data_IF_018072130639
#
_entry.id   IF_018072130639
#
_cell.length_a   1.000
_cell.length_b   1.000
_cell.length_c   1.000
_cell.angle_alpha   90.00
_cell.angle_beta   90.00
_cell.angle_gamma   90.00
#
_symmetry.space_group_name_H-M   'P 1'
#
loop_
_entity.id
_entity.type
_entity.pdbx_description
1 polymer ?
#
# COMPACT_ATOMS: atom_id res chain seq x y z
N UNK A 1 -15.81 79.82 -54.68
CA UNK A 1 -14.37 79.64 -54.12
C UNK A 1 -14.10 79.93 -52.72
N UNK A 2 -13.81 78.66 -52.27
CA UNK A 2 -13.10 78.62 -50.81
C UNK A 2 -14.00 79.15 -49.24
N UNK A 3 -13.98 78.22 -48.60
CA UNK A 3 -13.51 78.03 -47.92
C UNK A 3 -14.15 76.64 -46.49
N UNK A 4 -12.74 75.89 -46.47
CA UNK A 4 -13.01 74.58 -45.61
C UNK A 4 -12.70 74.94 -43.87
N UNK A 5 -13.42 73.78 -43.20
CA UNK A 5 -12.71 73.61 -42.02
C UNK A 5 -13.91 72.54 -40.84
N UNK A 6 -14.12 71.05 -40.92
CA UNK A 6 -12.87 70.48 -40.47
C UNK A 6 -13.93 70.21 -39.31
N UNK A 7 -14.11 68.55 -38.91
CA UNK A 7 -14.07 67.58 -38.05
C UNK A 7 -14.98 67.81 -36.67
N UNK A 8 -15.29 67.38 -35.71
CA UNK A 8 -15.59 65.35 -35.82
C UNK A 8 -16.85 65.57 -34.85
N UNK A 9 -17.10 64.29 -35.08
CA UNK A 9 -17.77 62.95 -33.60
C UNK A 9 -17.74 62.14 -34.33
N UNK A 10 -16.58 60.57 -33.67
CA UNK A 10 -16.44 59.58 -33.95
C UNK A 10 -17.21 58.21 -33.28
N UNK A 11 -17.47 57.73 -33.90
CA UNK A 11 -17.82 55.86 -33.92
C UNK A 11 -17.98 56.11 -31.69
N UNK A 12 -19.75 55.49 -31.60
CA UNK A 12 -19.65 55.13 -30.20
C UNK A 12 -19.37 54.07 -31.05
N UNK A 13 -18.62 53.34 -29.89
CA UNK A 13 -17.76 52.01 -29.70
C UNK A 13 -18.43 50.94 -29.59
N UNK A 14 -18.69 49.91 -30.47
CA UNK A 14 -19.25 48.79 -30.76
C UNK A 14 -18.88 47.64 -29.59
N UNK A 15 -19.61 47.03 -28.65
CA UNK A 15 -19.06 45.38 -27.75
C UNK A 15 -18.42 45.60 -26.65
N UNK A 16 -19.36 45.86 -25.92
CA UNK A 16 -19.50 45.44 -24.69
C UNK A 16 -19.64 43.52 -24.38
N UNK A 17 -18.36 42.87 -24.64
CA UNK A 17 -18.20 41.75 -23.79
C UNK A 17 -18.87 41.17 -22.95
N UNK A 18 -19.92 40.37 -23.56
CA UNK A 18 -20.75 39.61 -22.20
C UNK A 18 -19.71 38.76 -21.76
N UNK A 19 -19.55 38.90 -19.90
CA UNK A 19 -18.14 37.86 -19.72
C UNK A 19 -19.72 36.94 -19.28
N UNK A 20 -18.66 35.62 -19.77
CA UNK A 20 -19.47 34.24 -19.84
C UNK A 20 -19.28 33.84 -18.61
N UNK A 21 -20.18 34.58 -17.32
CA UNK A 21 -19.97 33.60 -16.22
C UNK A 21 -20.25 31.98 -16.35
N UNK A 22 -19.50 31.36 -16.26
CA UNK A 22 -19.75 30.21 -16.32
C UNK A 22 -19.44 29.97 -14.84
N UNK A 23 -20.12 29.73 -14.21
CA UNK A 23 -20.64 29.26 -12.80
C UNK A 23 -20.38 27.94 -12.76
N UNK A 24 -19.90 27.57 -12.97
CA UNK A 24 -19.90 25.73 -12.38
C UNK A 24 -20.83 25.66 -11.46
N UNK A 25 -21.95 25.28 -11.76
CA UNK A 25 -22.94 24.42 -11.01
C UNK A 25 -22.66 23.45 -9.98
N UNK A 26 -21.87 23.09 -9.47
CA UNK A 26 -21.15 21.92 -8.04
C UNK A 26 -22.18 20.62 -8.62
N UNK A 27 -21.26 19.98 -9.38
CA UNK A 27 -21.48 18.65 -9.45
C UNK A 27 -21.12 18.24 -7.64
N UNK A 28 -22.25 17.55 -7.17
CA UNK A 28 -22.86 17.44 -5.50
C UNK A 28 -21.86 15.78 -5.75
N UNK A 29 -20.25 15.96 -6.12
CA UNK A 29 -19.94 14.62 -5.69
C UNK A 29 -20.48 13.98 -4.74
N UNK A 30 -20.93 12.81 -4.87
CA UNK A 30 -21.40 11.81 -3.79
C UNK A 30 -20.39 11.14 -2.96
N UNK A 31 -20.29 11.60 -1.83
CA UNK A 31 -19.25 11.31 -0.72
C UNK A 31 -19.59 9.79 -0.56
N UNK A 32 -18.26 9.34 -1.96
CA UNK A 32 -17.63 8.20 -1.23
C UNK A 32 -17.14 8.07 -0.13
N UNK A 33 -18.02 7.33 0.63
CA UNK A 33 -17.69 7.04 1.94
C UNK A 33 -16.88 5.85 1.60
N UNK A 34 -15.36 6.51 1.85
CA UNK A 34 -14.10 5.72 1.80
C UNK A 34 -14.33 5.35 2.98
N UNK A 35 -14.59 3.97 3.24
CA UNK A 35 -14.31 2.70 3.97
C UNK A 35 -13.12 2.60 3.84
N UNK A 36 -12.32 3.13 4.58
CA UNK A 36 -10.45 2.81 5.22
C UNK A 36 -11.06 1.51 6.12
N UNK A 37 -11.10 0.49 5.96
CA UNK A 37 -11.16 -0.60 6.31
C UNK A 37 -10.04 0.02 7.31
N UNK A 38 -9.71 0.05 8.09
CA UNK A 38 -8.94 0.13 9.27
C UNK A 38 -8.73 -1.23 9.87
N UNK A 39 -8.30 -2.29 8.72
CA UNK A 39 -8.15 -3.43 8.95
C UNK A 39 -6.41 -3.67 9.56
N UNK A 40 -6.43 -3.94 11.34
CA UNK A 40 -5.63 -4.59 11.66
C UNK A 40 -5.18 -5.79 11.33
N UNK A 41 -4.01 -6.54 10.95
CA UNK A 41 -3.46 -7.67 10.20
C UNK A 41 -4.64 -8.61 10.89
N UNK A 42 -5.41 -9.35 10.21
CA UNK A 42 -6.20 -10.94 11.25
C UNK A 42 -5.07 -11.66 11.31
N UNK A 43 -5.02 -12.20 12.61
CA UNK A 43 -4.12 -13.38 12.16
C UNK A 43 -4.23 -14.37 11.20
N UNK A 44 -5.46 -14.43 10.12
CA UNK A 44 -5.39 -15.40 9.46
C UNK A 44 -4.73 -14.68 8.29
N UNK A 45 -4.89 -13.31 7.90
CA UNK A 45 -4.20 -12.18 6.84
C UNK A 45 -2.29 -12.83 7.14
N UNK A 46 -1.78 -12.76 8.60
CA UNK A 46 -0.55 -12.97 8.84
C UNK A 46 0.20 -14.50 8.35
N UNK A 47 -0.99 -15.46 8.56
CA UNK A 47 -0.61 -16.81 8.35
C UNK A 47 -0.46 -16.85 7.02
N UNK A 48 -1.59 -16.55 5.99
CA UNK A 48 -1.34 -16.91 4.58
C UNK A 48 -0.29 -16.10 4.25
N UNK A 49 0.09 -14.61 4.64
CA UNK A 49 1.44 -14.15 4.27
C UNK A 49 2.48 -14.62 4.41
N UNK A 50 2.91 -15.40 5.88
CA UNK A 50 3.92 -16.34 5.92
C UNK A 50 4.19 -17.40 5.12
N UNK A 51 3.17 -18.36 5.07
CA UNK A 51 2.98 -19.22 4.29
C UNK A 51 3.44 -18.83 2.60
N UNK A 52 3.00 -17.92 2.17
CA UNK A 52 3.25 -17.14 0.70
C UNK A 52 4.58 -17.05 0.64
N UNK A 53 5.23 -16.26 1.80
CA UNK A 53 7.02 -16.07 1.81
C UNK A 53 7.29 -17.48 1.42
N UNK A 54 6.92 -18.78 2.25
CA UNK A 54 7.81 -20.25 2.34
C UNK A 54 7.44 -20.86 1.20
N UNK A 55 6.10 -20.82 0.64
CA UNK A 55 6.26 -20.92 -1.29
C UNK A 55 7.05 -20.37 -1.95
N UNK A 56 7.34 -19.01 -1.83
CA UNK A 56 8.38 -18.20 -3.00
C UNK A 56 9.52 -19.10 -2.64
N UNK A 57 10.27 -19.46 -1.58
CA UNK A 57 11.76 -20.11 -1.24
C UNK A 57 11.90 -21.59 -2.36
N UNK A 58 12.83 -21.81 -3.06
CA UNK A 58 12.62 -23.09 -4.33
C UNK A 58 12.91 -24.13 -3.45
N UNK A 59 13.88 -23.75 -2.80
CA UNK A 59 14.61 -24.89 -1.41
C UNK A 59 12.99 -25.51 -0.60
N UNK A 60 12.02 -25.33 -0.51
CA UNK A 60 10.99 -25.65 0.11
C UNK A 60 10.17 -25.86 -0.61
N UNK A 61 9.65 -27.51 -0.36
CA UNK A 61 8.18 -28.22 -1.21
C UNK A 61 6.80 -27.81 -0.83
N UNK A 62 5.91 -27.23 -1.64
CA UNK A 62 4.83 -26.39 -1.13
C UNK A 62 4.16 -27.14 -0.59
N UNK A 63 4.19 -28.96 -0.79
CA UNK A 63 3.69 -30.00 -0.45
C UNK A 63 3.70 -30.34 0.87
N UNK A 64 5.14 -29.85 1.89
CA UNK A 64 5.32 -29.90 2.84
C UNK A 64 5.06 -28.79 4.01
N UNK A 65 4.28 -27.96 3.41
CA UNK A 65 4.56 -26.18 3.92
C UNK A 65 3.21 -26.19 4.82
N UNK A 66 3.35 -26.39 5.96
CA UNK A 66 2.09 -25.99 7.12
C UNK A 66 2.94 -25.16 8.51
N UNK A 67 1.59 -24.54 9.01
CA UNK A 67 1.98 -24.01 10.06
C UNK A 67 2.72 -24.65 11.30
N UNK A 68 2.41 -26.17 11.42
CA UNK A 68 3.44 -26.61 12.66
C UNK A 68 4.99 -27.14 11.72
N UNK A 69 4.65 -27.00 10.55
CA UNK A 69 6.05 -27.52 9.82
C UNK A 69 7.71 -26.84 10.47
N UNK A 70 8.38 -27.98 11.26
CA UNK A 70 9.57 -26.85 11.28
C UNK A 70 10.46 -26.98 10.65
N UNK A 71 11.43 -25.38 10.20
CA UNK A 71 11.96 -25.51 9.13
C UNK A 71 13.01 -25.92 9.19
N UNK A 72 13.85 -26.85 9.45
CA UNK A 72 14.80 -27.56 9.70
C UNK A 72 14.80 -28.71 9.55
N UNK A 73 13.54 -29.39 10.72
CA UNK A 73 13.35 -31.20 10.46
C UNK A 73 12.70 -31.48 9.55
N UNK A 74 11.56 -30.66 9.16
CA UNK A 74 10.04 -30.75 7.88
C UNK A 74 10.84 -30.49 6.62
N UNK A 75 10.87 -29.18 6.28
CA UNK A 75 11.13 -28.59 5.10
C UNK A 75 12.48 -28.83 4.65
N UNK A 76 13.37 -29.46 5.80
CA UNK A 76 15.15 -29.42 5.49
C UNK A 76 15.55 -28.37 5.22
N UNK A 77 15.14 -27.10 5.53
CA UNK A 77 16.11 -26.08 5.58
C UNK A 77 17.57 -25.99 6.38
N UNK A 78 18.58 -25.45 5.59
CA UNK A 78 19.99 -24.98 6.43
C UNK A 78 19.71 -23.89 7.22
N UNK A 79 21.10 -23.78 8.02
CA UNK A 79 21.06 -22.85 9.38
C UNK A 79 21.11 -21.36 8.42
N UNK A 80 21.16 -21.29 7.96
CA UNK A 80 21.33 -19.70 6.31
C UNK A 80 19.94 -19.52 5.74
N UNK A 81 19.55 -20.56 5.12
CA UNK A 81 18.36 -20.16 5.13
C UNK A 81 17.40 -20.05 6.08
N UNK A 82 17.26 -20.90 7.37
CA UNK A 82 16.28 -20.23 8.08
C UNK A 82 16.52 -18.54 8.59
N UNK A 83 18.08 -17.64 8.24
CA UNK A 83 18.01 -16.44 8.82
C UNK A 83 17.62 -15.88 7.57
N UNK A 84 17.55 -16.48 6.30
CA UNK A 84 17.15 -15.53 5.11
C UNK A 84 15.23 -15.99 5.18
N UNK A 85 14.64 -16.38 5.64
CA UNK A 85 13.63 -17.27 5.87
C UNK A 85 12.88 -15.72 6.80
N UNK A 86 13.60 -15.85 8.08
CA UNK A 86 13.09 -14.63 8.98
C UNK A 86 13.24 -13.24 8.55
N UNK A 87 14.12 -12.81 7.93
CA UNK A 87 14.46 -11.68 7.29
C UNK A 87 13.64 -10.99 6.12
N UNK A 88 13.09 -12.07 5.26
CA UNK A 88 12.28 -12.00 4.33
C UNK A 88 10.34 -11.95 5.59
N UNK A 89 10.13 -12.80 6.65
CA UNK A 89 9.30 -12.29 7.37
C UNK A 89 9.24 -10.64 8.09
N UNK A 90 10.32 -10.65 7.91
CA UNK A 90 10.60 -9.09 8.83
C UNK A 90 10.31 -8.28 7.87
N UNK A 91 10.76 -7.63 6.60
CA UNK A 91 10.62 -7.21 5.39
C UNK A 91 9.39 -7.54 5.18
N UNK A 92 8.73 -8.37 5.16
CA UNK A 92 7.33 -8.13 4.71
C UNK A 92 6.64 -7.52 5.39
N UNK A 93 6.30 -7.60 6.38
CA UNK A 93 5.85 -7.13 7.84
C UNK A 93 6.44 -5.83 8.52
N UNK A 94 7.64 -5.44 7.73
CA UNK A 94 7.87 -4.07 8.46
C UNK A 94 8.97 -3.84 9.48
N UNK A 95 8.62 -5.49 10.69
CA UNK A 95 9.10 -5.46 12.12
C UNK A 95 10.89 -5.89 12.30
N UNK A 96 11.29 -5.71 12.88
CA UNK A 96 12.79 -6.03 13.65
C UNK A 96 12.37 -7.50 14.67
N UNK A 97 13.09 -8.87 14.46
CA UNK A 97 13.08 -9.42 15.39
C UNK A 97 14.67 -9.58 15.81
N UNK A 98 14.53 -9.32 17.26
CA UNK A 98 16.18 -10.07 17.70
C UNK A 98 16.42 -11.02 17.24
N UNK A 99 17.89 -11.32 17.13
CA UNK A 99 18.33 -12.17 16.52
C UNK A 99 18.30 -13.78 17.85
N UNK A 100 17.99 -13.37 19.52
CA UNK A 100 17.41 -14.62 20.03
C UNK A 100 16.37 -14.54 20.55
N UNK A 101 15.13 -13.86 19.76
CA UNK A 101 14.01 -14.32 19.34
C UNK A 101 13.91 -14.85 18.08
N UNK A 102 14.43 -14.69 17.08
CA UNK A 102 14.89 -15.47 15.92
C UNK A 102 15.37 -16.95 15.92
N UNK A 103 16.49 -17.20 16.86
CA UNK A 103 17.02 -18.18 17.02
C UNK A 103 15.79 -18.90 17.76
N UNK A 104 14.67 -18.76 18.60
CA UNK A 104 13.73 -19.55 18.84
C UNK A 104 12.53 -20.13 18.31
N UNK A 105 12.47 -19.10 16.97
CA UNK A 105 11.27 -19.14 15.98
C UNK A 105 11.66 -20.24 15.17
N UNK A 106 11.05 -21.89 15.32
CA UNK A 106 11.39 -22.91 14.51
C UNK A 106 10.45 -23.34 13.70
N UNK A 107 9.23 -22.86 13.61
CA UNK A 107 8.40 -23.16 13.12
C UNK A 107 7.28 -22.17 12.42
N UNK A 108 6.76 -21.99 11.25
CA UNK A 108 5.97 -20.62 10.72
C UNK A 108 4.81 -20.62 11.74
N UNK A 109 3.96 -21.29 12.33
CA UNK A 109 3.51 -20.86 13.62
C UNK A 109 3.74 -20.44 14.68
N UNK A 110 4.67 -20.55 15.34
CA UNK A 110 5.54 -19.49 15.96
C UNK A 110 5.65 -17.97 15.53
N UNK A 111 6.45 -17.93 14.14
CA UNK A 111 6.42 -16.38 13.64
C UNK A 111 5.11 -15.72 13.36
N UNK A 112 4.30 -16.53 13.41
CA UNK A 112 3.06 -15.89 13.18
C UNK A 112 2.48 -15.29 14.33
N UNK A 113 2.67 -15.85 15.49
CA UNK A 113 2.27 -15.71 16.82
C UNK A 113 3.04 -14.59 17.63
N UNK A 114 4.65 -14.72 17.05
CA UNK A 114 5.01 -13.27 17.61
C UNK A 114 4.36 -12.14 16.73
N UNK A 115 4.38 -12.12 15.39
CA UNK A 115 4.17 -11.11 14.52
C UNK A 115 2.59 -10.58 15.15
N UNK A 116 1.85 -11.48 15.35
CA UNK A 116 0.32 -11.82 15.59
C UNK A 116 0.40 -10.27 17.19
N UNK A 117 1.92 -10.33 18.03
CA UNK A 117 1.74 -9.96 19.27
C UNK A 117 2.32 -8.36 19.20
N UNK A 118 2.64 -8.46 18.17
CA UNK A 118 3.20 -6.76 17.81
C UNK A 118 2.26 -5.94 16.89
N UNK A 119 2.20 -4.71 17.87
CA UNK A 119 0.55 -3.91 17.23
C UNK A 119 1.38 -2.89 16.15
N UNK A 120 2.76 -3.31 16.12
CA UNK A 120 3.48 -2.26 14.52
C UNK A 120 3.51 -3.17 13.63
N UNK A 121 3.36 -4.32 13.41
CA UNK A 121 2.87 -4.93 12.17
C UNK A 121 2.04 -4.46 11.11
N UNK A 122 2.57 -3.80 10.58
CA UNK A 122 1.75 -3.06 8.97
C UNK A 122 1.46 -3.51 7.58
#
# INVERSE_FOLDING_TARGET
MFRPTVLFNAAAKAAAMRPTAMSASRIASPIAYRFYSSGGLSQSDIEVRVLDILRGFDKVDANKIALDAHFVKDLGLDSLDTVEVVMAIEEEFSVEIPDKEADDIKTAKQAVEYISHRADAH
#
